data_IF_808740811302
#
_entry.id   IF_808740811302
#
_cell.length_a   1.000
_cell.length_b   1.000
_cell.length_c   1.000
_cell.angle_alpha   90.00
_cell.angle_beta   90.00
_cell.angle_gamma   90.00
#
_symmetry.space_group_name_H-M   'P 1'
#
loop_
_entity.id
_entity.type
_entity.pdbx_description
1 polymer ?
#
# COMPACT_ATOMS: atom_id res chain seq x y z
N UNK A 1 0.46 34.29 29.41
CA UNK A 1 1.62 33.33 28.72
C UNK A 1 2.52 32.77 29.41
N UNK A 2 2.19 31.23 29.94
CA UNK A 2 3.60 30.67 30.61
C UNK A 2 4.53 29.76 29.62
N UNK A 3 5.63 30.46 30.11
CA UNK A 3 6.87 29.61 29.73
C UNK A 3 6.95 28.67 30.36
N UNK A 4 7.22 27.67 29.82
CA UNK A 4 7.77 25.79 29.51
C UNK A 4 9.18 25.95 29.01
N UNK A 5 9.79 26.09 30.74
CA UNK A 5 11.06 25.53 30.57
C UNK A 5 11.04 24.16 30.39
N UNK A 6 11.34 23.92 29.35
CA UNK A 6 12.33 22.54 29.25
C UNK A 6 13.34 22.23 29.27
N UNK A 7 13.73 21.89 30.58
CA UNK A 7 15.01 21.59 31.32
C UNK A 7 15.78 20.31 30.58
N UNK A 8 16.57 20.78 29.55
CA UNK A 8 17.01 20.09 29.31
C UNK A 8 18.05 19.30 29.92
N UNK A 9 18.08 17.86 30.56
CA UNK A 9 18.92 17.15 31.41
C UNK A 9 19.91 16.51 29.87
N UNK A 10 21.11 17.11 30.50
CA UNK A 10 22.21 17.21 29.32
C UNK A 10 22.79 15.08 29.86
N UNK A 11 23.26 14.80 28.65
CA UNK A 11 23.14 13.28 29.10
C UNK A 11 25.26 13.49 28.99
N UNK A 12 25.24 12.83 30.46
CA UNK A 12 26.84 13.05 30.78
C UNK A 12 27.35 11.32 30.02
N UNK A 13 28.26 11.84 29.32
CA UNK A 13 29.20 10.77 29.00
C UNK A 13 30.75 10.63 30.15
N UNK A 14 30.68 9.10 31.14
CA UNK A 14 31.36 8.63 32.32
C UNK A 14 32.61 8.52 31.82
N UNK A 15 33.38 9.07 30.54
CA UNK A 15 34.44 8.59 30.32
C UNK A 15 35.76 9.68 30.22
N UNK A 16 36.50 9.45 31.46
CA UNK A 16 37.47 10.52 31.57
C UNK A 16 38.52 10.97 31.06
N UNK A 17 38.88 10.28 29.70
CA UNK A 17 39.99 10.35 28.49
C UNK A 17 39.74 11.32 27.90
N UNK A 18 38.57 11.63 27.79
CA UNK A 18 37.82 12.96 26.68
C UNK A 18 38.00 14.18 27.20
N UNK A 19 38.66 15.03 27.84
CA UNK A 19 39.14 15.63 28.33
C UNK A 19 40.62 16.76 27.63
N UNK A 20 41.01 15.81 27.39
CA UNK A 20 42.53 16.30 26.41
C UNK A 20 41.93 16.73 24.97
N UNK A 21 41.17 16.46 24.09
CA UNK A 21 40.85 16.62 23.35
C UNK A 21 40.23 18.24 23.03
N UNK A 22 39.88 18.35 23.66
CA UNK A 22 39.12 19.87 23.33
C UNK A 22 39.74 21.06 22.40
N UNK A 23 41.05 20.77 22.08
CA UNK A 23 41.62 21.79 21.16
C UNK A 23 41.21 21.26 19.33
N UNK A 24 41.16 20.07 19.11
CA UNK A 24 40.61 19.64 17.85
C UNK A 24 39.43 20.02 17.59
N UNK A 25 38.20 19.68 18.39
CA UNK A 25 36.76 20.59 17.91
C UNK A 25 36.60 21.95 18.18
N UNK A 26 36.95 22.90 18.09
CA UNK A 26 36.72 24.08 17.94
C UNK A 26 36.70 25.08 16.92
N UNK A 27 36.79 24.23 15.58
CA UNK A 27 36.48 24.50 14.91
C UNK A 27 35.32 24.51 14.40
N UNK A 28 34.73 22.84 14.45
CA UNK A 28 33.51 22.51 13.94
C UNK A 28 32.56 22.88 15.43
N UNK A 29 32.48 23.13 16.44
CA UNK A 29 31.78 23.95 17.66
C UNK A 29 31.75 25.00 17.27
N UNK A 30 32.69 26.24 16.83
CA UNK A 30 31.95 26.79 15.98
C UNK A 30 31.39 26.52 14.72
N UNK A 31 31.22 25.87 13.89
CA UNK A 31 30.39 25.51 12.73
C UNK A 31 29.23 25.32 13.04
N UNK A 32 28.82 24.61 14.20
CA UNK A 32 27.42 23.91 14.86
C UNK A 32 27.03 25.77 15.86
N UNK A 33 27.38 26.13 15.77
CA UNK A 33 27.17 27.48 16.92
C UNK A 33 26.55 28.25 15.80
N UNK A 34 27.31 28.52 14.39
CA UNK A 34 27.15 29.07 13.16
C UNK A 34 25.66 28.27 12.64
N UNK A 35 25.52 27.29 12.28
CA UNK A 35 24.26 26.40 11.97
C UNK A 35 23.03 26.47 13.01
N UNK A 36 23.41 26.65 14.31
CA UNK A 36 22.11 27.12 14.81
C UNK A 36 21.72 28.26 14.87
N UNK A 37 22.81 29.33 14.63
CA UNK A 37 22.38 30.76 15.10
C UNK A 37 21.81 31.26 13.57
N UNK A 38 21.76 30.54 12.28
CA UNK A 38 21.34 30.77 10.89
C UNK A 38 20.30 30.34 11.03
N UNK A 39 19.55 29.58 11.74
CA UNK A 39 18.38 28.30 11.65
C UNK A 39 18.19 28.03 10.03
N UNK A 40 18.77 27.78 9.12
CA UNK A 40 18.99 27.20 7.79
C UNK A 40 19.99 26.12 7.79
N UNK A 41 19.41 25.40 7.32
CA UNK A 41 19.84 23.98 6.73
C UNK A 41 20.17 23.76 5.03
N UNK A 42 20.94 24.49 4.39
CA UNK A 42 20.91 24.45 2.92
C UNK A 42 21.49 23.35 2.41
N UNK A 43 20.89 21.98 2.50
CA UNK A 43 21.49 20.37 1.97
C UNK A 43 20.83 19.93 0.05
N UNK A 44 21.69 19.65 -0.37
CA UNK A 44 21.26 19.30 -1.50
C UNK A 44 21.70 17.49 -1.67
N UNK A 45 20.01 16.83 -1.51
CA UNK A 45 20.45 15.67 -1.42
C UNK A 45 19.99 14.80 -3.05
N UNK A 46 21.28 14.28 -3.43
CA UNK A 46 21.21 13.12 -4.65
C UNK A 46 20.81 12.35 -4.39
N UNK A 47 19.64 11.71 -5.73
CA UNK A 47 19.08 10.88 -5.74
C UNK A 47 19.58 10.51 -6.94
N UNK A 48 20.32 9.02 -7.19
CA UNK A 48 20.49 8.73 -8.28
C UNK A 48 19.19 7.38 -8.58
N UNK A 49 18.43 7.44 -9.76
CA UNK A 49 17.43 6.24 -10.40
C UNK A 49 17.98 5.33 -10.65
N UNK A 50 18.17 4.23 -9.54
CA UNK A 50 19.10 3.22 -9.83
C UNK A 50 17.85 1.60 -10.59
N UNK A 51 16.93 1.41 -10.21
CA UNK A 51 16.31 0.59 -11.21
C UNK A 51 14.60 1.26 -11.19
N UNK A 52 14.03 0.58 -12.32
CA UNK A 52 12.48 1.12 -12.54
C UNK A 52 11.61 0.28 -11.70
N UNK A 53 10.79 0.59 -11.08
CA UNK A 53 9.78 -0.20 -10.09
C UNK A 53 8.40 -0.35 -11.08
N UNK A 54 7.76 0.39 -11.65
CA UNK A 54 7.23 0.51 -12.86
C UNK A 54 6.38 1.83 -13.23
N UNK A 55 5.57 1.88 -14.34
CA UNK A 55 5.31 2.75 -15.16
C UNK A 55 3.81 2.87 -15.25
N UNK A 56 3.36 4.00 -15.16
CA UNK A 56 1.70 4.04 -15.16
C UNK A 56 1.16 5.48 -16.39
N UNK A 57 0.08 5.54 -16.20
CA UNK A 57 -0.66 6.87 -16.61
C UNK A 57 -0.33 8.52 -16.16
N UNK A 58 0.03 8.28 -15.12
CA UNK A 58 0.30 9.13 -13.62
C UNK A 58 2.07 9.64 -14.04
N UNK A 59 3.07 8.57 -14.66
CA UNK A 59 4.39 8.26 -14.81
C UNK A 59 4.80 7.36 -14.72
N UNK A 60 6.31 7.30 -13.87
CA UNK A 60 7.38 5.90 -13.36
C UNK A 60 7.66 6.12 -12.19
N UNK A 61 7.62 5.24 -11.36
CA UNK A 61 8.37 4.81 -10.08
C UNK A 61 9.79 4.34 -10.17
N UNK A 62 10.50 4.70 -9.73
CA UNK A 62 12.04 4.40 -9.44
C UNK A 62 12.48 4.19 -8.11
N UNK A 63 12.83 2.71 -7.77
CA UNK A 63 14.35 2.74 -6.61
C UNK A 63 15.49 3.55 -6.83
N UNK A 64 15.94 4.37 -5.73
CA UNK A 64 16.77 5.07 -5.62
C UNK A 64 17.69 5.04 -4.18
N UNK A 65 18.53 5.61 -3.93
CA UNK A 65 19.50 5.84 -2.70
C UNK A 65 19.21 7.17 -2.47
N UNK A 66 18.83 6.84 -1.16
CA UNK A 66 18.81 8.61 -0.15
C UNK A 66 19.98 8.13 0.45
N UNK A 67 21.61 8.85 -0.29
CA UNK A 67 22.79 8.78 0.19
C UNK A 67 22.97 10.13 1.23
N UNK A 68 23.08 10.12 2.61
CA UNK A 68 23.36 10.67 3.30
C UNK A 68 25.30 10.85 3.77
N UNK A 69 25.51 11.14 4.93
CA UNK A 69 27.23 11.69 4.73
C UNK A 69 27.79 10.45 5.89
N UNK A 70 29.30 9.59 5.99
CA UNK A 70 29.55 8.16 6.59
C UNK A 70 29.11 7.54 5.89
N UNK A 71 28.83 7.25 5.32
CA UNK A 71 28.32 5.83 4.27
C UNK A 71 26.61 5.97 5.10
N UNK A 72 25.75 6.50 5.39
CA UNK A 72 24.24 6.71 5.29
C UNK A 72 23.79 6.29 4.34
N UNK A 73 23.00 5.32 4.12
CA UNK A 73 22.40 5.00 2.34
C UNK A 73 21.01 4.65 2.70
N UNK A 74 19.99 4.92 2.60
CA UNK A 74 18.62 4.25 2.96
C UNK A 74 17.75 3.99 0.91
N UNK A 75 17.15 3.11 1.04
CA UNK A 75 16.22 2.80 -0.04
C UNK A 75 15.18 3.70 -0.21
N UNK A 76 14.74 4.33 -0.95
CA UNK A 76 13.76 5.18 -1.38
C UNK A 76 13.11 4.63 -2.70
N UNK A 77 11.70 5.14 -2.77
CA UNK A 77 11.00 5.00 -3.89
C UNK A 77 10.70 6.57 -4.47
N UNK A 78 10.82 6.63 -6.05
CA UNK A 78 10.79 7.78 -6.12
C UNK A 78 9.30 7.86 -7.33
N UNK A 79 8.57 8.67 -7.56
CA UNK A 79 7.45 8.57 -8.26
C UNK A 79 7.80 10.12 -9.03
N UNK A 80 8.34 9.93 -10.32
CA UNK A 80 8.60 10.98 -11.40
C UNK A 80 7.73 11.02 -12.15
N UNK A 81 6.33 12.45 -11.60
CA UNK A 81 4.95 12.62 -12.39
C UNK A 81 5.36 13.02 -13.81
N UNK A 82 4.89 12.38 -14.64
CA UNK A 82 4.77 12.73 -16.12
C UNK A 82 3.13 13.75 -16.86
N UNK A 83 3.98 14.81 -17.16
CA UNK A 83 2.96 16.15 -18.41
C UNK A 83 2.52 15.53 -19.17
N UNK A 84 2.63 14.27 -19.50
CA UNK A 84 1.96 14.06 -20.82
C UNK A 84 0.13 13.32 -20.36
N UNK A 85 -0.77 13.73 -21.14
CA UNK A 85 -1.81 13.21 -20.51
C UNK A 85 -2.66 14.75 -19.93
N UNK A 86 -2.01 15.99 -19.65
CA UNK A 86 -2.30 17.35 -19.29
C UNK A 86 -2.27 17.82 -20.68
N UNK A 87 -3.58 19.03 -20.96
CA UNK A 87 -3.26 20.14 -22.27
C UNK A 87 -2.36 21.01 -22.17
N UNK A 88 -1.56 21.56 -21.26
CA UNK A 88 -0.71 22.11 -20.90
C UNK A 88 -0.11 22.32 -19.74
N UNK A 89 0.83 23.03 -19.52
CA UNK A 89 1.86 23.49 -18.36
C UNK A 89 0.92 23.91 -17.19
N UNK A 90 0.04 24.61 -17.22
CA UNK A 90 -0.88 25.03 -16.14
C UNK A 90 -1.73 24.12 -15.73
N UNK A 91 -2.77 23.53 -16.70
CA UNK A 91 -2.98 22.73 -15.96
C UNK A 91 -2.47 21.09 -14.99
N UNK A 92 -0.99 20.90 -15.60
CA UNK A 92 -0.37 20.27 -14.64
C UNK A 92 0.11 20.87 -13.46
N UNK A 93 1.00 21.91 -13.81
CA UNK A 93 0.83 22.44 -12.40
C UNK A 93 0.20 22.50 -11.14
N UNK A 94 -1.35 22.97 -11.51
CA UNK A 94 -2.18 22.78 -10.80
C UNK A 94 -2.56 21.71 -10.58
N UNK A 95 -2.69 20.60 -10.93
CA UNK A 95 -2.66 19.02 -10.86
C UNK A 95 -2.05 19.16 -10.02
N UNK A 96 -0.64 18.78 -9.64
CA UNK A 96 0.52 18.73 -8.99
C UNK A 96 0.68 19.21 -7.95
N UNK A 97 -0.24 20.48 -7.85
CA UNK A 97 -0.24 21.58 -6.18
C UNK A 97 -1.40 20.76 -5.22
N UNK A 98 -2.38 20.42 -5.80
CA UNK A 98 -3.45 19.76 -5.26
C UNK A 98 -2.49 18.30 -4.90
N UNK A 99 -2.25 17.86 -5.75
CA UNK A 99 -1.11 15.99 -5.38
C UNK A 99 -0.54 16.80 -4.53
N UNK A 100 0.11 17.78 -4.27
CA UNK A 100 1.25 18.26 -2.92
C UNK A 100 0.60 18.23 -1.86
N UNK A 101 -0.89 19.19 -1.84
CA UNK A 101 -1.43 19.83 -0.84
C UNK A 101 -1.98 18.52 -0.05
N UNK A 102 -2.64 17.51 -0.73
CA UNK A 102 -2.77 16.22 -0.08
C UNK A 102 -1.77 15.25 0.28
N UNK A 103 -0.82 15.35 -0.66
CA UNK A 103 0.11 14.46 0.37
C UNK A 103 1.43 15.03 1.20
N UNK A 104 0.87 16.37 1.19
CA UNK A 104 1.54 17.00 2.74
C UNK A 104 0.95 16.71 3.74
N UNK A 105 -0.65 16.45 3.45
CA UNK A 105 -1.51 15.93 5.30
C UNK A 105 -1.51 14.32 5.18
N UNK A 106 -1.40 13.94 4.30
CA UNK A 106 -1.16 12.40 4.38
C UNK A 106 0.14 12.33 4.89
N UNK A 107 1.18 12.65 4.83
CA UNK A 107 2.71 12.49 5.41
C UNK A 107 2.01 12.88 7.20
N UNK A 108 2.02 13.16 7.51
CA UNK A 108 1.62 13.39 8.78
C UNK A 108 1.03 12.31 9.74
N UNK A 109 -0.11 11.38 8.62
CA UNK A 109 -0.32 10.39 9.30
C UNK A 109 0.52 9.63 9.25
N UNK A 110 0.55 8.94 10.70
CA UNK A 110 1.98 7.75 10.67
C UNK A 110 0.61 6.91 11.11
N UNK A 111 1.33 6.15 9.60
CA UNK A 111 0.39 4.52 10.17
C UNK A 111 1.13 3.51 9.51
N UNK A 112 0.96 2.46 10.06
CA UNK A 112 2.06 1.07 9.97
C UNK A 112 1.33 0.89 8.18
N UNK A 113 -0.01 0.49 7.88
CA UNK A 113 -0.58 0.04 6.92
C UNK A 113 -0.72 1.29 5.65
N UNK A 114 -0.11 2.41 6.07
CA UNK A 114 -0.33 3.63 5.27
C UNK A 114 1.41 3.89 4.36
N UNK A 115 1.31 4.08 3.03
CA UNK A 115 2.82 4.32 2.72
C UNK A 115 3.36 5.85 3.19
N UNK A 116 4.48 5.81 3.74
CA UNK A 116 5.05 7.07 4.54
C UNK A 116 5.48 7.77 3.18
N UNK A 117 5.21 9.04 2.97
CA UNK A 117 5.84 10.29 1.72
C UNK A 117 6.34 10.94 2.76
N UNK A 118 7.61 11.08 2.22
CA UNK A 118 8.61 11.95 2.94
C UNK A 118 9.04 13.52 2.23
N UNK A 119 8.83 13.84 1.03
CA UNK A 119 9.20 15.00 0.07
C UNK A 119 8.23 15.02 -0.65
N UNK A 120 8.34 16.10 -1.55
CA UNK A 120 7.63 16.41 -2.77
C UNK A 120 8.31 17.45 -3.43
N UNK A 121 9.01 17.46 -4.28
CA UNK A 121 10.26 18.02 -4.83
C UNK A 121 9.92 18.66 -6.48
N UNK A 122 9.99 19.84 -6.62
CA UNK A 122 9.96 20.41 -7.87
C UNK A 122 11.29 20.66 -8.70
N UNK A 123 11.68 19.46 -9.97
CA UNK A 123 12.89 19.40 -10.71
C UNK A 123 12.35 20.21 -12.34
N UNK A 124 13.15 21.15 -12.69
CA UNK A 124 12.77 22.14 -14.39
C UNK A 124 10.96 22.11 -14.31
N UNK A 125 10.14 22.08 -13.14
CA UNK A 125 8.70 21.47 -13.67
C UNK A 125 8.14 20.56 -13.60
N UNK A 126 9.24 19.69 -13.26
CA UNK A 126 9.07 18.46 -13.26
C UNK A 126 8.25 17.86 -11.96
N UNK A 127 7.32 17.47 -11.19
CA UNK A 127 7.10 16.80 -10.03
C UNK A 127 7.68 15.96 -9.78
N UNK A 128 7.92 15.67 -8.34
CA UNK A 128 9.09 14.40 -7.98
C UNK A 128 8.36 13.85 -6.61
N UNK A 129 7.45 13.25 -6.08
CA UNK A 129 7.34 12.14 -5.23
C UNK A 129 8.60 11.25 -4.50
N UNK A 130 8.87 11.90 -3.19
CA UNK A 130 9.89 11.02 -2.85
C UNK A 130 9.13 9.59 -1.39
N UNK A 131 9.29 8.45 -1.28
CA UNK A 131 8.54 8.24 -0.28
C UNK A 131 9.69 6.87 -0.07
N UNK A 132 9.13 5.95 0.87
CA UNK A 132 9.69 5.12 1.48
C UNK A 132 9.66 3.92 0.38
N UNK A 133 10.65 3.25 0.29
CA UNK A 133 10.88 1.80 -0.41
C UNK A 133 9.57 0.86 0.51
N UNK A 134 8.90 -0.02 -0.26
CA UNK A 134 8.46 -1.14 0.31
C UNK A 134 9.45 -2.50 -0.22
N UNK A 135 9.86 -3.04 -0.03
CA UNK A 135 10.45 -4.57 0.13
C UNK A 135 9.43 -5.48 0.42
N UNK A 136 9.02 -6.31 -0.58
CA UNK A 136 7.31 -6.48 -0.83
C UNK A 136 7.09 -6.44 -2.25
N UNK A 137 5.83 -7.20 -2.24
CA UNK A 137 5.16 -7.53 -3.29
C UNK A 137 3.45 -7.07 -3.64
N UNK A 138 2.91 -6.63 -4.67
CA UNK A 138 1.74 -6.44 -4.78
C UNK A 138 0.88 -7.31 -4.34
N UNK A 139 -0.69 -7.16 -4.60
CA UNK A 139 -1.43 -8.23 -4.84
C UNK A 139 -1.83 -9.16 -6.03
N UNK A 140 -1.43 -8.42 -6.74
CA UNK A 140 -1.67 -9.03 -8.57
C UNK A 140 -0.28 -10.17 -8.21
N UNK A 141 0.84 -9.68 -7.67
CA UNK A 141 1.73 -10.51 -8.06
C UNK A 141 1.93 -12.11 -7.13
N UNK A 142 1.35 -11.39 -5.69
CA UNK A 142 0.95 -13.08 -5.18
C UNK A 142 -0.33 -14.44 -5.34
N UNK A 143 -0.71 -13.69 -6.46
CA UNK A 143 -1.62 -14.93 -7.05
C UNK A 143 -1.17 -15.14 -8.66
N UNK A 144 -0.15 -14.81 -9.31
CA UNK A 144 0.49 -14.99 -10.40
C UNK A 144 1.25 -16.89 -10.73
N UNK A 145 0.61 -16.76 -11.03
CA UNK A 145 0.62 -18.38 -11.29
C UNK A 145 2.17 -19.10 -11.68
N UNK A 146 2.85 -18.09 -12.37
CA UNK A 146 3.94 -18.34 -13.05
C UNK A 146 5.21 -18.00 -10.98
N UNK A 147 4.65 -17.19 -10.76
CA UNK A 147 5.38 -17.68 -9.05
C UNK A 147 4.99 -18.57 -8.14
N UNK A 148 3.52 -18.67 -7.96
CA UNK A 148 3.22 -19.82 -7.16
C UNK A 148 3.57 -21.46 -7.87
N UNK A 149 3.75 -21.20 -9.35
CA UNK A 149 4.89 -22.25 -9.51
C UNK A 149 6.42 -22.31 -9.49
N UNK A 150 7.05 -21.39 -9.51
CA UNK A 150 8.47 -21.52 -8.86
C UNK A 150 8.37 -21.71 -7.43
N UNK A 151 7.64 -21.22 -6.73
CA UNK A 151 7.49 -21.78 -5.08
C UNK A 151 6.89 -22.84 -5.05
N UNK A 152 6.37 -23.57 -5.61
CA UNK A 152 6.24 -25.12 -5.54
C UNK A 152 7.57 -25.70 -6.12
N UNK A 153 8.11 -25.32 -7.20
CA UNK A 153 9.21 -25.93 -7.19
C UNK A 153 10.70 -25.71 -5.98
N UNK A 154 10.29 -24.49 -5.71
CA UNK A 154 11.53 -24.14 -4.61
C UNK A 154 11.59 -24.87 -3.25
N UNK A 155 10.28 -25.00 -2.84
CA UNK A 155 9.95 -25.96 -1.45
C UNK A 155 9.76 -26.79 -1.20
N UNK A 156 9.88 -27.45 0.12
CA UNK A 156 9.59 -28.68 0.25
C UNK A 156 7.93 -29.43 -0.04
N UNK A 157 7.81 -30.64 -0.27
CA UNK A 157 6.36 -31.57 -0.80
C UNK A 157 5.85 -30.57 0.91
N UNK A 158 6.04 -31.68 1.87
CA UNK A 158 5.63 -30.68 3.11
C UNK A 158 5.27 -29.51 3.19
N UNK A 159 5.62 -28.30 2.79
CA UNK A 159 5.76 -26.59 2.89
C UNK A 159 4.88 -26.41 1.80
N UNK A 160 4.67 -26.95 0.81
CA UNK A 160 3.65 -26.65 -0.25
C UNK A 160 2.40 -27.01 -0.11
N UNK A 161 2.34 -28.32 0.73
CA UNK A 161 0.83 -28.79 0.83
C UNK A 161 0.39 -27.82 2.30
N UNK A 162 1.21 -27.19 3.40
CA UNK A 162 0.93 -26.34 3.93
C UNK A 162 0.40 -25.07 3.44
N UNK A 163 1.22 -24.54 2.65
CA UNK A 163 1.05 -23.34 2.21
C UNK A 163 -0.60 -23.02 1.14
N UNK A 164 -0.74 -24.48 0.75
CA UNK A 164 -1.84 -24.60 -0.09
C UNK A 164 -3.35 -24.50 1.03
N UNK A 165 -2.72 -25.24 2.11
CA UNK A 165 -3.66 -25.22 3.05
C UNK A 165 -4.84 -23.68 3.88
N UNK A 166 -2.98 -23.14 3.90
CA UNK A 166 -3.50 -21.91 4.97
C UNK A 166 -3.27 -20.75 4.20
N UNK A 167 -3.01 -20.72 3.04
CA UNK A 167 -2.46 -19.30 2.40
C UNK A 167 -3.11 -18.96 1.48
N UNK A 168 -2.89 -19.81 0.32
CA UNK A 168 -3.41 -19.84 -1.08
C UNK A 168 -3.42 -21.33 -1.93
N UNK A 169 -4.69 -21.35 -2.38
CA UNK A 169 -5.10 -22.54 -3.34
C UNK A 169 -4.71 -22.95 -4.80
N UNK A 170 -3.26 -22.67 -4.82
CA UNK A 170 -2.82 -23.05 -5.84
C UNK A 170 -2.58 -24.46 -6.86
N UNK A 171 -3.01 -25.35 -6.23
CA UNK A 171 -3.46 -26.53 -6.61
C UNK A 171 -4.60 -26.23 -7.78
N UNK A 172 -5.70 -25.58 -7.14
CA UNK A 172 -6.79 -25.59 -8.12
C UNK A 172 -6.70 -24.61 -9.47
N UNK A 173 -7.98 -25.21 -10.30
CA UNK A 173 -7.94 -24.37 -11.77
C UNK A 173 -7.74 -23.06 -11.74
N UNK A 174 -8.12 -22.39 -10.35
CA UNK A 174 -8.30 -20.43 -9.88
C UNK A 174 -7.65 -20.37 -8.91
N UNK A 175 -6.57 -20.40 -8.59
CA UNK A 175 -5.53 -20.02 -7.38
C UNK A 175 -6.46 -18.91 -6.77
N UNK A 176 -6.74 -19.12 -5.04
CA UNK A 176 -7.50 -17.67 -4.41
C UNK A 176 -6.67 -17.54 -2.61
N UNK A 177 -6.68 -16.77 -2.35
CA UNK A 177 -6.39 -16.93 -1.25
C UNK A 177 -7.22 -17.66 -0.24
N UNK A 178 -7.00 -17.94 0.81
CA UNK A 178 -7.34 -18.15 2.02
C UNK A 178 -8.09 -17.62 2.57
N UNK A 179 -9.21 -18.05 3.08
CA UNK A 179 -10.28 -16.66 3.62
C UNK A 179 -9.23 -15.88 5.09
N UNK A 180 -9.12 -16.45 5.70
CA UNK A 180 -7.89 -15.68 7.00
C UNK A 180 -6.84 -15.16 6.49
N UNK A 181 -6.19 -15.11 5.37
CA UNK A 181 -4.84 -14.33 4.96
C UNK A 181 -5.93 -13.33 4.05
N UNK A 182 -6.99 -13.87 3.64
CA UNK A 182 -7.20 -12.14 2.60
C UNK A 182 -7.78 -11.55 3.66
N UNK A 183 -8.98 -11.55 4.90
CA UNK A 183 -9.35 -10.72 6.13
C UNK A 183 -7.77 -10.54 7.04
N UNK A 184 -6.92 -11.10 6.85
CA UNK A 184 -5.66 -10.56 7.64
C UNK A 184 -5.75 -9.32 6.46
N UNK A 185 -5.41 -9.41 5.12
CA UNK A 185 -4.69 -8.43 4.22
C UNK A 185 -6.08 -7.34 4.39
N UNK A 186 -7.38 -7.27 4.07
CA UNK A 186 -8.20 -6.44 4.46
C UNK A 186 -8.31 -5.88 5.80
N UNK A 187 -8.21 -6.10 6.77
CA UNK A 187 -8.23 -5.68 8.32
C UNK A 187 -7.31 -4.71 8.19
N UNK A 188 -5.66 -4.79 7.89
CA UNK A 188 -4.75 -4.03 7.66
C UNK A 188 -5.20 -3.02 6.56
N UNK A 189 -5.59 -2.76 5.31
CA UNK A 189 -6.33 -1.88 4.06
C UNK A 189 -7.15 -1.01 4.98
N UNK A 190 -8.16 -1.53 5.65
CA UNK A 190 -9.57 -1.32 7.07
C UNK A 190 -8.56 0.28 7.29
N UNK A 191 -7.89 -0.14 8.05
CA UNK A 191 -7.09 0.46 9.52
C UNK A 191 -6.25 1.84 8.92
N UNK A 192 -5.89 1.17 7.22
CA UNK A 192 -5.21 2.40 6.78
C UNK A 192 -6.30 3.63 5.90
N UNK A 193 -7.57 2.74 5.21
CA UNK A 193 -8.51 3.92 5.09
C UNK A 193 -9.20 4.43 6.47
N UNK A 194 -9.92 3.76 7.22
CA UNK A 194 -9.56 4.75 8.75
C UNK A 194 -8.95 6.04 8.93
N UNK A 195 -7.41 5.65 8.55
CA UNK A 195 -6.87 7.07 9.09
C UNK A 195 -6.55 8.26 8.31
N UNK A 196 -6.95 7.82 6.79
CA UNK A 196 -7.04 8.40 5.81
C UNK A 196 -8.58 9.28 5.79
N UNK A 197 -9.27 8.35 5.83
CA UNK A 197 -11.23 9.19 5.80
C UNK A 197 -10.98 9.82 7.01
N UNK A 198 -10.85 9.51 8.04
CA UNK A 198 -10.49 10.49 9.51
C UNK A 198 -10.20 11.95 9.18
N UNK A 199 -8.58 12.05 8.35
CA UNK A 199 -8.14 12.81 7.93
C UNK A 199 -8.99 13.91 6.79
N UNK A 200 -10.26 13.64 6.33
CA UNK A 200 -11.13 13.83 5.53
C UNK A 200 -10.50 13.53 4.06
N UNK A 201 -9.48 12.60 3.81
CA UNK A 201 -9.35 12.39 2.48
C UNK A 201 -9.73 11.01 1.69
N UNK A 202 -10.35 10.41 0.99
CA UNK A 202 -10.43 9.53 -0.28
C UNK A 202 -9.48 9.12 -1.00
N UNK A 203 -8.85 8.04 -0.98
CA UNK A 203 -8.44 7.17 -2.13
C UNK A 203 -8.59 7.67 -2.92
N UNK A 204 -9.27 6.80 -3.27
CA UNK A 204 -10.33 6.65 -4.84
C UNK A 204 -9.83 6.19 -6.08
N UNK A 205 -7.95 4.85 -5.97
CA UNK A 205 -7.95 4.14 -6.77
C UNK A 205 -7.78 3.07 -5.87
N UNK A 206 -8.51 2.59 -4.78
CA UNK A 206 -8.22 1.15 -4.24
C UNK A 206 -8.68 -0.51 -5.29
N UNK A 207 -7.48 -1.04 -5.07
CA UNK A 207 -7.11 -1.94 -5.96
C UNK A 207 -5.72 -2.69 -5.85
N UNK A 208 -5.66 -3.91 -6.38
CA UNK A 208 -4.34 -5.10 -6.01
C UNK A 208 -3.10 -4.49 -6.07
N UNK A 209 -2.86 -3.30 -7.36
CA UNK A 209 -1.71 -2.81 -7.79
C UNK A 209 -1.64 -2.04 -6.71
N UNK A 210 -2.31 -1.66 -5.88
CA UNK A 210 -1.98 -0.22 -4.81
C UNK A 210 -2.01 -0.35 -3.46
N UNK A 211 -2.02 -2.13 -3.49
CA UNK A 211 -1.82 -2.79 -1.80
C UNK A 211 -0.58 -3.87 -2.29
N UNK A 212 0.41 -3.64 -1.05
CA UNK A 212 1.93 -3.92 -1.23
C UNK A 212 1.78 -4.70 0.09
N UNK A 213 2.13 -6.09 -0.12
CA UNK A 213 2.23 -6.99 1.47
C UNK A 213 4.09 -6.93 1.51
N UNK A 214 4.18 -6.41 2.73
CA UNK A 214 5.71 -5.80 3.23
C UNK A 214 5.77 -7.42 3.55
N UNK A 215 7.83 -7.94 3.86
CA UNK A 215 8.20 -8.81 3.99
C UNK A 215 8.45 -9.48 5.36
N UNK A 216 7.29 -8.10 5.96
CA UNK A 216 6.31 -8.45 7.66
C UNK A 216 5.34 -9.17 7.58
N UNK A 217 4.90 -9.52 6.55
CA UNK A 217 3.66 -10.12 6.27
C UNK A 217 2.48 -9.02 6.12
N UNK A 218 2.89 -7.53 6.51
CA UNK A 218 1.55 -6.58 6.96
C UNK A 218 1.12 -5.94 5.38
N UNK A 219 0.13 -5.50 4.95
CA UNK A 219 -0.37 -4.76 3.97
C UNK A 219 -0.10 -3.48 4.42
N UNK A 220 0.17 -2.64 3.37
CA UNK A 220 0.21 -1.53 2.80
C UNK A 220 -0.81 -0.63 1.49
N UNK A 221 -1.44 0.04 1.87
CA UNK A 221 -1.86 0.83 0.78
C UNK A 221 -0.88 2.15 0.40
N UNK A 222 -1.05 2.01 -0.84
CA UNK A 222 0.34 2.66 -1.46
C UNK A 222 -0.47 3.70 -2.73
N UNK A 223 0.03 4.67 -3.36
CA UNK A 223 -0.22 5.23 -4.64
C UNK A 223 -1.58 6.16 -4.27
N UNK A 224 -0.95 7.54 -3.70
CA UNK A 224 -1.75 8.47 -3.09
C UNK A 224 -2.01 9.42 -4.61
N UNK A 225 -1.52 9.25 -5.79
CA UNK A 225 -1.67 10.12 -6.45
C UNK A 225 -3.27 10.09 -7.43
N UNK A 226 -4.11 9.33 -6.82
CA UNK A 226 -5.63 10.08 -7.34
C UNK A 226 -6.37 10.42 -5.86
N UNK A 227 -5.78 10.26 -4.79
CA UNK A 227 -6.11 10.58 -2.92
C UNK A 227 -6.72 12.21 -3.63
N UNK A 228 -7.76 12.76 -2.71
CA UNK A 228 -8.16 14.02 -2.74
C UNK A 228 -9.01 14.13 -1.00
N UNK A 229 -8.53 15.50 -0.62
CA UNK A 229 -9.46 15.76 0.12
C UNK A 229 -10.78 16.35 0.12
N UNK A 230 -11.91 16.27 0.51
CA UNK A 230 -13.37 16.48 0.58
C UNK A 230 -13.51 17.98 0.04
N UNK A 231 -12.50 18.43 1.04
CA UNK A 231 -12.67 20.07 0.84
C UNK A 231 -12.05 20.65 -0.20
N UNK A 232 -11.25 19.89 -0.94
CA UNK A 232 -10.38 20.24 -2.27
C UNK A 232 -10.50 19.07 -3.63
N UNK A 233 -11.82 18.98 -3.61
CA UNK A 233 -12.59 18.04 -4.94
C UNK A 233 -11.99 18.20 -6.26
N UNK A 234 -10.75 17.40 -7.12
CA UNK A 234 -10.39 17.91 -8.33
C UNK A 234 -11.65 17.64 -9.33
N UNK A 235 -11.55 18.91 -10.25
CA UNK A 235 -12.49 18.64 -11.27
C UNK A 235 -12.98 17.61 -11.94
N UNK A 236 -11.54 16.94 -12.29
CA UNK A 236 -11.78 15.51 -12.73
C UNK A 236 -11.21 14.19 -11.98
N UNK A 237 -11.74 13.12 -12.01
CA UNK A 237 -10.92 12.47 -11.34
C UNK A 237 -10.85 10.93 -11.90
N UNK A 238 -9.66 10.43 -11.94
CA UNK A 238 -9.10 9.62 -12.40
C UNK A 238 -9.24 7.93 -11.60
N UNK A 239 -9.91 7.26 -11.86
CA UNK A 239 -10.22 5.79 -11.33
C UNK A 239 -9.63 4.59 -11.88
N UNK A 240 -9.86 3.46 -11.98
CA UNK A 240 -9.38 2.40 -12.07
C UNK A 240 -10.99 1.60 -12.26
N UNK A 241 -11.51 1.59 -13.36
CA UNK A 241 -13.48 1.18 -13.44
C UNK A 241 -13.24 0.03 -13.19
N UNK A 242 -12.86 -1.16 -13.46
CA UNK A 242 -12.78 -2.30 -12.51
C UNK A 242 -12.99 -2.34 -11.32
N UNK A 243 -12.40 -1.50 -10.49
CA UNK A 243 -12.73 -1.06 -8.41
C UNK A 243 -13.33 -0.11 -8.09
N UNK A 244 -13.48 0.88 -9.19
CA UNK A 244 -14.48 1.85 -8.81
C UNK A 244 -16.26 1.63 -8.40
N UNK A 245 -16.40 2.30 -7.59
CA UNK A 245 -17.92 1.91 -7.08
C UNK A 245 -18.84 2.25 -7.85
N UNK A 246 -19.96 2.14 -8.03
CA UNK A 246 -20.79 1.94 -9.56
C UNK A 246 -21.11 3.58 -9.28
N UNK A 247 -21.78 4.09 -8.35
CA UNK A 247 -21.86 5.98 -8.24
C UNK A 247 -20.86 6.77 -8.62
N UNK A 248 -19.93 6.38 -8.40
CA UNK A 248 -18.32 6.95 -8.76
C UNK A 248 -18.28 6.69 -10.37
N UNK A 249 -18.66 5.55 -11.20
CA UNK A 249 -18.76 5.81 -12.26
C UNK A 249 -19.87 6.34 -12.94
N UNK A 250 -20.74 6.57 -12.34
CA UNK A 250 -21.96 7.23 -12.73
C UNK A 250 -22.13 8.71 -12.46
N UNK A 251 -20.67 9.54 -12.39
CA UNK A 251 -20.68 10.50 -11.91
C UNK A 251 -20.56 11.13 -10.13
N UNK A 252 -21.11 10.47 -9.53
CA UNK A 252 -21.30 10.84 -8.46
C UNK A 252 -19.84 10.95 -7.40
N UNK A 253 -19.82 11.82 -6.35
CA UNK A 253 -18.84 12.18 -5.46
C UNK A 253 -18.08 10.87 -5.00
N UNK A 254 -16.71 10.66 -4.65
CA UNK A 254 -16.34 9.67 -4.36
C UNK A 254 -16.35 10.05 -2.80
N UNK A 255 -16.75 9.05 -1.99
CA UNK A 255 -17.04 8.68 -0.28
C UNK A 255 -15.88 7.50 0.15
N UNK A 256 -15.99 7.55 1.89
CA UNK A 256 -15.34 6.65 2.42
C UNK A 256 -16.19 5.53 1.97
N UNK A 257 -17.27 5.11 1.51
CA UNK A 257 -18.22 3.79 1.02
C UNK A 257 -17.63 3.70 -0.28
N UNK A 258 -17.38 4.50 -1.04
CA UNK A 258 -16.98 4.26 -2.41
C UNK A 258 -15.34 3.58 -2.47
N UNK A 259 -14.44 4.27 -1.45
CA UNK A 259 -13.18 3.09 -0.98
C UNK A 259 -13.53 1.96 -0.78
N UNK A 260 -14.65 1.50 0.46
CA UNK A 260 -14.79 0.34 0.88
C UNK A 260 -15.68 -0.80 -0.18
N UNK A 261 -16.45 0.07 -1.06
CA UNK A 261 -16.74 -0.99 -2.14
C UNK A 261 -15.61 -1.29 -2.88
N UNK A 262 -14.57 -0.38 -3.28
CA UNK A 262 -13.52 -1.01 -3.93
C UNK A 262 -12.71 -1.73 -3.48
N UNK A 263 -12.58 -1.89 -2.44
CA UNK A 263 -11.58 -3.39 -1.31
C UNK A 263 -12.91 -4.13 -1.00
N UNK A 264 -14.18 -3.85 -1.26
CA UNK A 264 -14.71 -5.15 -1.41
C UNK A 264 -14.77 -5.95 -2.42
N UNK A 265 -14.27 -5.09 -3.68
CA UNK A 265 -13.52 -5.89 -4.66
C UNK A 265 -12.77 -6.41 -5.10
N UNK A 266 -11.52 -5.87 -4.48
CA UNK A 266 -10.71 -6.48 -3.83
C UNK A 266 -10.68 -8.02 -3.31
N UNK A 267 -11.12 -7.88 -1.65
CA UNK A 267 -11.42 -8.92 -1.36
C UNK A 267 -12.09 -10.40 -1.96
N UNK A 268 -13.40 -9.59 -2.72
CA UNK A 268 -14.08 -10.55 -3.65
C UNK A 268 -12.97 -11.32 -4.88
N UNK A 269 -12.06 -10.61 -5.59
CA UNK A 269 -10.70 -10.83 -6.17
C UNK A 269 -9.78 -12.11 -5.44
N UNK A 270 -9.30 -11.57 -4.16
CA UNK A 270 -8.84 -12.40 -3.42
C UNK A 270 -9.07 -13.62 -3.23
N UNK A 271 -10.28 -13.73 -2.58
CA UNK A 271 -11.14 -15.02 -2.07
C UNK A 271 -12.22 -16.27 -3.32
N UNK A 272 -11.93 -15.62 -4.78
CA UNK A 272 -12.16 -16.58 -5.52
C UNK A 272 -11.14 -16.58 -7.02
N UNK A 273 -9.88 -15.61 -6.67
CA UNK A 273 -9.19 -15.79 -7.70
C UNK A 273 -9.60 -15.52 -8.99
N UNK A 274 -10.69 -14.32 -9.49
CA UNK A 274 -10.65 -13.81 -10.38
C UNK A 274 -11.48 -12.46 -10.01
N UNK A 275 -10.99 -11.38 -11.71
CA UNK A 275 -11.21 -10.31 -11.31
C UNK A 275 -12.85 -10.05 -11.75
N UNK A 276 -13.58 -9.52 -10.77
CA UNK A 276 -14.76 -9.69 -10.98
C UNK A 276 -15.41 -9.04 -11.64
N UNK A 277 -14.87 -7.90 -12.68
CA UNK A 277 -15.41 -7.87 -14.14
C UNK A 277 -14.54 -7.95 -15.10
N UNK A 278 -13.84 -8.61 -15.57
CA UNK A 278 -13.12 -9.16 -16.30
C UNK A 278 -13.25 -9.06 -17.70
N UNK A 279 -12.88 -8.41 -19.11
CA UNK A 279 -13.99 -8.74 -19.95
C UNK A 279 -14.91 -7.95 -20.23
N UNK A 280 -15.46 -6.70 -19.35
CA UNK A 280 -16.62 -5.91 -19.76
C UNK A 280 -15.81 -4.74 -19.84
N UNK A 281 -16.15 -3.97 -21.14
CA UNK A 281 -15.48 -2.51 -21.71
C UNK A 281 -16.49 -1.69 -22.01
N UNK A 282 -17.85 -1.94 -21.53
CA UNK A 282 -19.11 -0.76 -21.64
C UNK A 282 -18.86 -0.45 -20.40
N UNK A 283 -19.27 0.71 -19.90
CA UNK A 283 -19.53 1.68 -18.91
C UNK A 283 -20.60 1.18 -18.32
N UNK A 284 -21.31 1.26 -19.33
CA UNK A 284 -23.26 0.94 -18.67
C UNK A 284 -23.26 -0.49 -18.08
N UNK A 285 -22.62 -1.59 -18.70
CA UNK A 285 -22.50 -2.95 -18.61
C UNK A 285 -22.03 -2.98 -17.30
N UNK A 286 -20.64 -2.10 -17.29
CA UNK A 286 -19.77 -2.63 -15.95
C UNK A 286 -20.67 -1.93 -14.48
N UNK A 287 -21.22 -0.63 -14.80
CA UNK A 287 -22.33 -0.42 -13.84
C UNK A 287 -23.23 -1.63 -13.21
N UNK A 288 -23.81 -2.08 -14.34
CA UNK A 288 -25.22 -3.17 -14.13
C UNK A 288 -24.66 -5.05 -13.65
N UNK A 289 -22.96 -4.98 -13.78
CA UNK A 289 -22.24 -5.94 -13.50
C UNK A 289 -22.21 -5.88 -11.85
N UNK A 290 -21.83 -4.30 -11.23
CA UNK A 290 -21.38 -4.03 -10.19
C UNK A 290 -22.87 -3.80 -9.34
N UNK A 291 -24.23 -3.48 -10.02
CA UNK A 291 -25.16 -3.59 -9.20
C UNK A 291 -25.83 -4.53 -8.64
N UNK A 292 -25.33 -5.59 -9.65
CA UNK A 292 -25.70 -7.35 -9.72
C UNK A 292 -25.08 -7.80 -8.48
N UNK A 293 -23.47 -7.61 -8.14
CA UNK A 293 -22.70 -7.85 -7.60
C UNK A 293 -23.18 -9.08 -6.77
N UNK A 294 -23.47 -8.43 -5.68
CA UNK A 294 -24.40 -8.64 -4.40
C UNK A 294 -25.11 -10.01 -4.49
N UNK A 295 -25.94 -10.16 -5.50
CA UNK A 295 -26.70 -11.19 -5.80
C UNK A 295 -26.09 -12.52 -6.42
N UNK A 296 -25.10 -12.54 -6.83
CA UNK A 296 -24.40 -12.73 -7.51
C UNK A 296 -22.84 -13.50 -6.95
N UNK A 297 -22.69 -13.41 -5.67
CA UNK A 297 -21.53 -13.41 -4.81
C UNK A 297 -21.43 -14.95 -4.66
N UNK A 298 -22.86 -15.82 -4.21
CA UNK A 298 -22.90 -16.99 -3.95
C UNK A 298 -22.12 -17.85 -5.16
N UNK A 299 -22.43 -17.40 -6.72
CA UNK A 299 -22.35 -18.62 -7.97
C UNK A 299 -20.40 -18.04 -7.91
N UNK A 300 -19.70 -17.15 -7.75
CA UNK A 300 -18.63 -16.20 -7.64
C UNK A 300 -17.36 -16.80 -6.51
N UNK A 301 -17.90 -16.92 -5.10
CA UNK A 301 -17.12 -17.03 -4.16
C UNK A 301 -17.12 -18.96 -3.91
N UNK A 302 -15.87 -19.43 -3.47
CA UNK A 302 -15.92 -20.81 -2.82
C UNK A 302 -16.72 -21.21 -2.25
N UNK A 303 -17.12 -22.75 -1.55
CA UNK A 303 -17.87 -23.01 -0.43
C UNK A 303 -17.11 -22.64 0.88
N UNK A 304 -16.08 -22.77 1.12
CA UNK A 304 -15.94 -22.01 2.22
C UNK A 304 -16.28 -20.94 2.73
N UNK A 305 -16.15 -20.06 1.65
CA UNK A 305 -16.79 -18.60 1.81
C UNK A 305 -18.02 -18.26 1.58
N UNK A 306 -18.90 -19.20 0.80
CA UNK A 306 -20.50 -19.16 1.35
C UNK A 306 -21.13 -19.92 2.17
N UNK A 307 -20.40 -20.39 2.55
CA UNK A 307 -21.12 -21.46 3.82
C UNK A 307 -20.60 -20.33 4.91
N UNK A 308 -20.22 -19.84 5.07
CA UNK A 308 -19.50 -19.02 6.57
C UNK A 308 -20.17 -17.57 6.50
N UNK A 309 -21.51 -17.71 6.87
CA UNK A 309 -22.79 -16.60 7.21
C UNK A 309 -21.88 -14.91 6.98
N UNK A 310 -21.21 -15.28 8.33
CA UNK A 310 -20.28 -13.77 8.54
C UNK A 310 -19.53 -13.31 7.53
N UNK A 311 -18.72 -14.25 7.11
CA UNK A 311 -17.62 -13.55 6.32
C UNK A 311 -18.41 -13.44 4.44
N UNK A 312 -19.92 -14.32 3.97
CA UNK A 312 -20.54 -13.54 3.70
C UNK A 312 -21.46 -12.28 3.34
N UNK A 313 -21.99 -12.44 4.56
CA UNK A 313 -22.21 -10.96 4.98
C UNK A 313 -21.53 -9.86 4.54
N UNK A 314 -20.24 -10.23 5.23
CA UNK A 314 -19.18 -9.07 5.29
C UNK A 314 -18.87 -8.54 3.84
N UNK A 315 -18.62 -9.47 3.03
CA UNK A 315 -18.55 -9.52 1.11
C UNK A 315 -19.68 -8.67 0.48
N UNK A 316 -20.92 -9.40 1.06
CA UNK A 316 -22.48 -8.45 0.66
C UNK A 316 -22.65 -6.96 0.79
N UNK A 317 -21.93 -6.87 2.32
CA UNK A 317 -22.19 -5.65 3.23
C UNK A 317 -21.27 -4.23 2.45
N UNK A 318 -19.76 -4.93 2.09
CA UNK A 318 -18.78 -4.05 1.23
C UNK A 318 -19.48 -3.74 -0.08
N UNK A 319 -19.81 -4.74 -0.80
CA UNK A 319 -20.21 -4.26 -2.42
C UNK A 319 -21.46 -4.45 -2.58
N UNK A 320 -21.95 -3.76 -1.13
CA UNK A 320 -23.44 -3.62 -1.83
C UNK A 320 -23.80 -2.36 -2.41
N UNK A 321 -25.11 -2.40 -3.72
CA UNK A 321 -25.35 -1.53 -4.35
C UNK A 321 -25.74 0.02 -4.17
N UNK A 322 -26.41 0.44 -2.86
CA UNK A 322 -26.70 1.22 -2.04
C UNK A 322 -25.12 1.60 -1.10
N UNK A 323 -24.65 2.60 -1.12
CA UNK A 323 -23.51 3.05 -0.41
C UNK A 323 -24.10 3.15 1.09
N UNK A 324 -25.69 3.39 1.41
CA UNK A 324 -26.07 3.73 2.50
C UNK A 324 -26.24 2.19 3.39
N UNK A 325 -26.36 0.97 2.28
CA UNK A 325 -26.43 -0.55 2.75
C UNK A 325 -25.08 -0.60 3.15
N UNK A 326 -23.84 -0.34 2.58
CA UNK A 326 -22.21 -0.77 2.95
C UNK A 326 -21.79 -0.23 4.39
N UNK A 327 -21.01 -0.43 4.87
CA UNK A 327 -20.56 -0.35 6.10
C UNK A 327 -20.01 1.32 5.98
N UNK A 328 -20.58 2.28 7.05
CA UNK A 328 -20.65 3.86 6.92
C UNK A 328 -19.71 4.29 7.37
N UNK A 329 -18.46 3.39 7.69
CA UNK A 329 -17.14 3.52 8.02
C UNK A 329 -15.95 2.33 7.83
N UNK A 330 -14.46 2.63 7.49
CA UNK A 330 -13.64 1.58 7.33
C UNK A 330 -13.53 1.21 8.93
N UNK A 331 -13.70 2.03 9.93
CA UNK A 331 -13.65 1.64 11.79
C UNK A 331 -14.85 0.57 12.22
N UNK A 332 -16.08 1.22 11.22
CA UNK A 332 -17.18 0.09 11.37
C UNK A 332 -17.27 -1.06 10.61
N UNK A 333 -16.38 -1.46 9.68
CA UNK A 333 -16.14 -2.82 8.84
C UNK A 333 -15.41 -3.30 9.37
N UNK A 334 -14.31 -2.82 10.53
CA UNK A 334 -12.99 -3.23 11.09
C UNK A 334 -13.90 -4.02 12.87
N UNK A 335 -15.06 -3.48 13.33
CA UNK A 335 -15.59 -3.38 14.80
C UNK A 335 -16.65 -3.86 15.19
N UNK A 336 -18.29 -3.70 14.18
CA UNK A 336 -19.24 -4.37 14.51
C UNK A 336 -19.05 -5.82 14.33
N UNK A 337 -20.58 -6.09 15.03
CA UNK A 337 -19.96 -7.56 15.35
C UNK A 337 -20.73 -8.48 14.15
N UNK A 338 -20.84 -7.74 12.59
CA UNK A 338 -20.55 -8.82 11.68
C UNK A 338 -19.30 -7.74 10.74
N UNK A 339 -18.34 -7.43 11.10
CA UNK A 339 -17.22 -6.78 11.12
C UNK A 339 -15.91 -7.59 10.57
N UNK A 340 -14.99 -7.22 10.31
CA UNK A 340 -13.61 -8.37 10.26
C UNK A 340 -13.16 -8.91 11.35
N UNK A 341 -13.60 -7.92 12.51
CA UNK A 341 -12.86 -8.29 13.38
C UNK A 341 -13.05 -9.54 14.58
N UNK A 342 -14.55 -9.39 14.17
CA UNK A 342 -15.61 -10.77 14.69
C UNK A 342 -15.09 -11.98 13.40
N UNK A 343 -14.76 -11.74 12.53
CA UNK A 343 -14.30 -12.68 11.67
C UNK A 343 -13.40 -13.45 12.27
N UNK A 344 -12.23 -12.55 12.59
CA UNK A 344 -10.95 -13.32 13.24
C UNK A 344 -11.21 -13.89 14.35
N UNK A 345 -12.42 -13.18 15.29
CA UNK A 345 -12.69 -14.10 16.84
C UNK A 345 -12.94 -15.20 17.01
N UNK A 346 -13.96 -15.63 15.86
CA UNK A 346 -14.22 -16.72 15.38
C UNK A 346 -13.38 -18.18 15.07
N UNK A 347 -12.14 -17.16 13.87
CA UNK A 347 -11.43 -18.03 13.32
C UNK A 347 -10.66 -18.66 14.58
N UNK A 348 -10.47 -17.69 15.58
CA UNK A 348 -9.28 -17.95 16.90
C UNK A 348 -10.52 -19.12 18.09
N UNK A 349 -11.58 -19.11 18.03
CA UNK A 349 -12.49 -20.15 18.59
C UNK A 349 -12.91 -21.30 17.93
N UNK A 350 -12.49 -21.22 16.53
CA UNK A 350 -12.38 -22.90 16.20
C UNK A 350 -11.15 -23.40 15.80
N UNK A 351 -10.23 -22.57 17.13
CA UNK A 351 -8.87 -23.13 17.18
C UNK A 351 -8.26 -23.23 15.45
N UNK A 352 -8.41 -22.34 15.00
CA UNK A 352 -7.26 -21.19 13.54
C UNK A 352 -6.50 -20.58 14.45
N UNK A 353 -5.56 -20.51 14.79
CA UNK A 353 -4.27 -20.06 15.77
C UNK A 353 -3.37 -19.53 14.74
N UNK A 354 -3.35 -19.70 13.37
CA UNK A 354 -2.76 -19.31 12.81
C UNK A 354 -2.24 -17.56 12.37
N UNK A 355 -0.95 -17.70 12.55
CA UNK A 355 -0.37 -15.84 12.54
C UNK A 355 -0.46 -15.38 11.23
N UNK A 356 -1.46 -15.27 10.45
CA UNK A 356 -1.67 -14.57 8.65
C UNK A 356 -0.27 -14.27 8.62
N UNK A 357 -0.08 -12.77 9.21
CA UNK A 357 1.27 -12.12 8.89
C UNK A 357 2.22 -12.69 8.83
N UNK A 358 2.67 -13.57 9.62
CA UNK A 358 3.79 -14.48 9.96
C UNK A 358 3.50 -15.48 8.68
N UNK A 359 2.50 -15.95 8.44
CA UNK A 359 2.72 -16.67 7.47
C UNK A 359 2.60 -16.42 5.89
N UNK A 360 2.15 -15.37 6.10
CA UNK A 360 2.52 -14.53 4.60
C UNK A 360 3.66 -14.12 4.18
N UNK A 361 4.44 -13.66 5.77
CA UNK A 361 5.96 -13.21 5.83
C UNK A 361 7.10 -14.81 5.83
N UNK A 362 7.17 -15.61 6.17
CA UNK A 362 7.96 -17.06 5.62
C UNK A 362 7.40 -17.20 4.09
N UNK A 363 6.08 -17.17 3.29
CA UNK A 363 5.92 -17.49 1.79
C UNK A 363 7.17 -16.23 1.41
N UNK A 364 6.82 -15.29 1.93
CA UNK A 364 7.42 -13.97 1.08
C UNK A 364 8.77 -14.01 1.13
N UNK A 365 9.74 -14.25 2.26
CA UNK A 365 11.14 -15.07 1.91
C UNK A 365 11.06 -16.15 1.06
N UNK A 366 10.45 -16.86 1.11
CA UNK A 366 10.61 -17.95 0.23
C UNK A 366 10.66 -17.88 -1.23
N UNK A 367 9.85 -16.66 -1.38
CA UNK A 367 9.76 -16.26 -2.63
C UNK A 367 10.71 -15.28 -3.34
N UNK A 368 11.23 -14.61 -2.54
CA UNK A 368 12.76 -13.97 -2.42
C UNK A 368 14.02 -14.73 -3.07
N UNK A 369 13.52 -15.49 -2.15
CA UNK A 369 15.23 -16.56 -2.11
C UNK A 369 15.28 -17.30 -3.80
N UNK A 370 13.97 -17.96 -3.91
CA UNK A 370 14.13 -18.13 -5.61
C UNK A 370 14.05 -17.53 -6.59
N UNK A 371 13.65 -16.12 -6.23
CA UNK A 371 13.38 -15.22 -7.39
C UNK A 371 14.92 -14.71 -7.21
N UNK A 372 16.00 -14.33 -6.25
CA UNK A 372 17.34 -14.24 -6.41
C UNK A 372 18.04 -15.28 -6.44
N UNK A 373 17.96 -16.10 -6.41
CA UNK A 373 18.75 -17.76 -6.89
C UNK A 373 18.60 -18.10 -8.78
N UNK A 374 17.54 -17.51 -9.06
CA UNK A 374 17.63 -17.52 -10.14
C UNK A 374 18.10 -16.50 -11.32
N UNK A 375 17.84 -15.31 -10.60
CA UNK A 375 18.27 -14.14 -11.47
C UNK A 375 20.01 -14.48 -11.43
N UNK A 376 20.11 -15.08 -10.25
CA UNK A 376 22.08 -15.37 -10.42
C UNK A 376 22.10 -16.12 -11.54
N UNK A 377 21.42 -17.51 -11.64
CA UNK A 377 21.80 -18.12 -12.36
C UNK A 377 21.71 -17.94 -14.24
N UNK A 378 20.59 -16.78 -14.40
CA UNK A 378 20.48 -16.30 -15.22
C UNK A 378 21.84 -15.09 -15.83
N UNK A 379 22.37 -14.49 -14.66
CA UNK A 379 23.11 -13.58 -14.72
C UNK A 379 24.54 -14.21 -15.52
N UNK A 380 24.58 -15.75 -14.58
CA UNK A 380 26.25 -16.25 -15.16
C UNK A 380 25.87 -17.54 -16.14
N UNK A 381 24.65 -17.57 -16.79
CA UNK A 381 24.26 -18.17 -18.33
C UNK A 381 24.97 -17.06 -19.28
N UNK A 382 24.59 -15.59 -19.24
CA UNK A 382 24.61 -14.82 -20.07
C UNK A 382 25.97 -14.53 -19.96
N UNK A 383 26.89 -14.44 -19.22
CA UNK A 383 28.22 -14.46 -18.72
C UNK A 383 29.06 -15.73 -19.35
N UNK A 384 28.25 -16.89 -19.82
CA UNK A 384 29.56 -17.88 -20.46
C UNK A 384 28.59 -17.61 -22.23
N UNK A 385 28.18 -16.47 -22.51
CA UNK A 385 27.76 -16.78 -24.04
C UNK A 385 28.52 -15.77 -24.80
#
# INVERSE_FOLDING_TARGET
MPSSDFAFHPTVTLDSEKARKRGQTEKLAKKYQQILASQRLNWTVHHHLARLLGTGGQGAVYLSDRRGADGFTIPVAIKVFSPEGFENENAYAESMGRIARVSARIAQIQHDNLLNLHNFVDRNGIRILVMEWIDGYDLRQLLDRKRLTRIQEGVSRRRWDYINRVIVTAKEKQPHMRPGVSMAIIRNCLAALESLHRENIIHGDIKPANIMIKRSGLAKIIDMGTAFATDDIPPSRSCTPSYAAPEVLQGSEATPQSDLASLGYVLVELLSGQRPFSGIKQLEQLVEAKNSLCDRLKEILPEEVTSNKLLMGFCQRLVARDPKDRFQSAEAAELLGDGAAEFQRQQVLNDDRSEYDHEIHLLLEELKEIEEHSELTEQRESERK
#
